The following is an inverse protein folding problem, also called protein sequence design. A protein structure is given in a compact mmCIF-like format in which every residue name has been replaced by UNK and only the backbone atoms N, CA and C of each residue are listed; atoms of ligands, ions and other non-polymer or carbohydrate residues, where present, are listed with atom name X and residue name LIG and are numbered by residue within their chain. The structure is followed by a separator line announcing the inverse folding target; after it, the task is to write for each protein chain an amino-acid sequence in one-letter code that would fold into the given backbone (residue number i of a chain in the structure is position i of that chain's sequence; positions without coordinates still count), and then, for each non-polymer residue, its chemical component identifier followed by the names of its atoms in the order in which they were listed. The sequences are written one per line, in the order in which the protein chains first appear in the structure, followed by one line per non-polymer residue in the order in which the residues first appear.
data_IF_509453739775
#
_entry.id   IF_509453739775
#
_cell.length_a   1.000
_cell.length_b   1.000
_cell.length_c   1.000
_cell.angle_alpha   90.00
_cell.angle_beta   90.00
_cell.angle_gamma   90.00
#
_symmetry.space_group_name_H-M   'P 1'
#
loop_
_entity.id
_entity.type
_entity.pdbx_description
1 polymer ?
#
# COMPACT_ATOMS: atom_id res chain seq x y z
N UNK A 1 6.33 -14.13 -19.65
CA UNK A 1 7.11 -13.27 -19.63
C UNK A 1 8.22 -14.05 -18.65
N UNK A 2 9.18 -14.40 -19.57
CA UNK A 2 10.31 -15.61 -18.50
C UNK A 2 11.66 -14.39 -17.80
N UNK A 3 12.29 -14.78 -17.06
CA UNK A 3 13.05 -14.27 -16.13
C UNK A 3 13.97 -13.20 -16.93
N UNK A 4 14.85 -13.41 -18.28
CA UNK A 4 15.85 -12.57 -18.71
C UNK A 4 14.49 -11.88 -19.77
N UNK A 5 13.68 -12.24 -19.90
CA UNK A 5 12.91 -10.81 -20.39
C UNK A 5 12.50 -9.81 -19.23
N UNK A 6 11.88 -10.18 -18.19
CA UNK A 6 11.81 -9.67 -16.81
C UNK A 6 13.50 -8.54 -16.49
N UNK A 7 14.21 -9.52 -16.48
CA UNK A 7 15.53 -8.47 -16.30
C UNK A 7 16.24 -7.00 -17.40
N UNK A 8 15.62 -7.96 -18.37
CA UNK A 8 16.03 -6.73 -19.71
C UNK A 8 14.80 -5.37 -19.48
N UNK A 9 13.36 -5.98 -19.45
CA UNK A 9 12.73 -5.19 -18.75
C UNK A 9 13.06 -4.04 -17.67
N UNK A 10 13.47 -4.46 -16.26
CA UNK A 10 13.88 -3.75 -15.49
C UNK A 10 15.04 -3.11 -15.75
N UNK A 11 16.08 -3.78 -16.34
CA UNK A 11 17.35 -2.95 -16.10
C UNK A 11 16.98 -1.41 -17.66
N UNK A 12 16.04 -1.57 -18.51
CA UNK A 12 15.40 -0.16 -18.85
C UNK A 12 14.88 0.44 -17.89
N UNK A 13 13.58 -0.18 -17.14
CA UNK A 13 13.29 0.84 -16.44
C UNK A 13 14.12 1.75 -15.35
N UNK A 14 14.94 0.58 -15.04
CA UNK A 14 15.96 1.35 -13.89
C UNK A 14 17.00 2.69 -14.23
N UNK A 15 17.23 2.18 -15.64
CA UNK A 15 17.70 3.17 -16.06
C UNK A 15 19.93 2.77 -16.54
N UNK A 16 19.42 1.12 -16.48
CA UNK A 16 21.01 0.41 -16.20
C UNK A 16 21.41 0.99 -17.71
N UNK A 17 22.65 1.21 -18.12
CA UNK A 17 23.15 1.46 -19.18
C UNK A 17 24.20 -0.15 -18.98
N UNK A 18 24.30 -0.88 -20.75
CA UNK A 18 24.47 -2.08 -20.73
C UNK A 18 25.92 -2.64 -20.14
N UNK A 19 27.35 -1.39 -20.54
CA UNK A 19 28.30 -2.17 -19.41
C UNK A 19 27.74 -2.13 -17.78
N UNK A 20 27.07 -1.22 -16.91
CA UNK A 20 26.32 -1.69 -15.78
C UNK A 20 25.91 -2.88 -15.68
N UNK A 21 25.22 -3.52 -16.47
CA UNK A 21 24.24 -4.58 -16.82
C UNK A 21 25.18 -5.68 -17.00
N UNK A 22 26.61 -5.60 -17.75
CA UNK A 22 28.04 -6.35 -17.87
C UNK A 22 28.34 -6.85 -16.60
N UNK A 23 28.32 -5.40 -15.96
CA UNK A 23 29.46 -5.71 -14.65
C UNK A 23 28.71 -6.23 -13.12
N UNK A 24 27.09 -6.26 -13.64
CA UNK A 24 26.46 -6.76 -12.36
C UNK A 24 25.94 -8.28 -12.64
N UNK A 25 25.92 -8.63 -13.74
CA UNK A 25 26.00 -10.13 -14.02
C UNK A 25 27.08 -10.89 -13.78
N UNK A 26 27.88 -10.11 -14.38
CA UNK A 26 29.51 -10.59 -13.83
C UNK A 26 29.85 -10.65 -11.98
N UNK A 27 29.30 -9.78 -11.20
CA UNK A 27 29.23 -9.74 -9.67
C UNK A 27 28.50 -10.73 -9.19
N UNK A 28 27.12 -11.06 -10.06
CA UNK A 28 26.22 -11.83 -9.76
C UNK A 28 26.65 -13.38 -9.83
N UNK A 29 27.14 -13.64 -10.94
CA UNK A 29 28.24 -14.92 -11.26
C UNK A 29 29.28 -15.17 -10.14
N UNK A 30 29.73 -14.30 -9.65
CA UNK A 30 30.91 -14.47 -9.32
C UNK A 30 32.17 -14.54 -9.95
N UNK A 31 31.89 -14.22 -11.43
CA UNK A 31 32.91 -13.61 -12.17
C UNK A 31 33.09 -14.46 -13.37
N UNK A 32 31.98 -15.45 -13.36
CA UNK A 32 32.01 -16.62 -14.38
C UNK A 32 31.32 -16.58 -15.87
N UNK A 33 30.02 -15.09 -15.95
CA UNK A 33 29.74 -15.23 -16.62
C UNK A 33 29.31 -13.76 -17.31
N UNK A 34 29.30 -13.18 -18.52
CA UNK A 34 29.09 -11.60 -19.10
C UNK A 34 27.55 -11.65 -19.31
N UNK A 35 26.78 -12.65 -19.21
CA UNK A 35 25.38 -12.45 -20.07
C UNK A 35 24.35 -13.09 -19.13
N UNK A 36 23.16 -12.29 -18.93
CA UNK A 36 22.23 -12.82 -18.23
C UNK A 36 21.91 -14.24 -18.65
N UNK A 37 21.90 -14.65 -19.69
CA UNK A 37 21.18 -16.08 -20.52
C UNK A 37 22.29 -16.91 -20.29
N UNK A 38 23.19 -16.35 -19.68
CA UNK A 38 24.05 -18.17 -19.02
C UNK A 38 24.30 -18.18 -17.13
N UNK A 39 23.51 -17.09 -16.76
CA UNK A 39 23.38 -17.31 -15.42
C UNK A 39 22.02 -18.33 -15.05
N UNK A 40 22.23 -19.00 -13.35
CA UNK A 40 21.31 -20.25 -13.38
C UNK A 40 20.28 -19.27 -13.05
N UNK A 41 18.95 -19.94 -12.66
CA UNK A 41 17.91 -19.34 -12.29
C UNK A 41 17.98 -18.29 -11.55
N UNK A 42 18.44 -19.10 -9.62
CA UNK A 42 18.63 -18.39 -8.52
C UNK A 42 19.75 -16.91 -9.20
N UNK A 43 20.56 -17.23 -9.76
CA UNK A 43 21.55 -15.89 -10.12
C UNK A 43 20.75 -14.62 -10.90
N UNK A 44 19.80 -15.59 -11.65
CA UNK A 44 18.64 -14.79 -12.45
C UNK A 44 18.01 -14.08 -11.76
N UNK A 45 17.25 -14.63 -10.44
CA UNK A 45 16.23 -14.29 -9.60
C UNK A 45 17.16 -12.86 -8.81
N UNK A 46 18.04 -13.14 -8.65
CA UNK A 46 19.41 -12.38 -7.65
C UNK A 46 19.49 -10.95 -8.50
N UNK A 47 19.75 -10.71 -10.04
CA UNK A 47 19.98 -9.71 -10.66
C UNK A 47 18.67 -9.41 -10.91
N UNK A 48 17.60 -9.48 -11.00
CA UNK A 48 16.50 -9.10 -10.96
C UNK A 48 15.64 -8.29 -9.69
N UNK A 49 16.19 -9.25 -8.43
CA UNK A 49 16.24 -8.56 -6.95
C UNK A 49 17.07 -6.96 -6.96
N UNK A 50 18.03 -7.04 -7.41
CA UNK A 50 18.94 -5.71 -7.46
C UNK A 50 18.38 -4.94 -8.53
N UNK A 51 18.04 -5.15 -9.89
CA UNK A 51 17.50 -3.95 -10.54
C UNK A 51 15.97 -3.58 -10.19
N UNK A 52 15.58 -4.11 -9.24
CA UNK A 52 13.57 -3.92 -8.48
C UNK A 52 14.55 -2.77 -7.16
N UNK A 53 15.52 -3.28 -6.90
CA UNK A 53 16.02 -2.30 -5.51
C UNK A 53 16.50 -1.19 -5.91
N UNK A 54 17.16 -0.80 -7.27
CA UNK A 54 17.83 0.47 -8.42
C UNK A 54 17.02 1.22 -8.92
N UNK A 55 15.52 0.61 -8.99
CA UNK A 55 14.60 1.29 -9.68
C UNK A 55 14.50 2.58 -9.33
N UNK A 56 14.58 3.68 -9.12
CA UNK A 56 14.10 5.14 -8.96
C UNK A 56 13.08 5.79 -8.83
N UNK A 57 12.45 5.30 -10.12
CA UNK A 57 11.18 5.09 -10.83
C UNK A 57 9.70 4.24 -10.09
N UNK A 58 10.53 2.99 -9.38
CA UNK A 58 9.53 2.48 -8.53
C UNK A 58 8.83 3.44 -8.00
N UNK A 59 7.56 3.32 -7.78
CA UNK A 59 6.32 3.86 -6.68
C UNK A 59 7.20 3.42 -5.57
N UNK A 60 7.56 4.06 -4.64
CA UNK A 60 7.82 3.66 -3.30
C UNK A 60 6.59 2.20 -2.70
N UNK A 61 6.76 1.70 -2.85
CA UNK A 61 5.30 0.44 -2.77
C UNK A 61 4.42 1.64 -1.76
N UNK A 62 3.24 1.89 -2.11
CA UNK A 62 2.25 2.74 -1.56
C UNK A 62 2.20 2.07 -0.07
N UNK A 63 2.52 2.07 0.58
CA UNK A 63 2.85 1.30 1.83
C UNK A 63 0.67 0.56 2.48
N UNK A 64 0.68 -0.53 1.95
CA UNK A 64 -0.50 -0.31 2.20
C UNK A 64 -1.21 -0.09 3.13
N UNK A 65 -1.96 0.35 3.03
CA UNK A 65 -2.91 1.02 4.24
C UNK A 65 -3.49 0.32 5.63
N UNK A 66 -2.77 0.06 6.29
CA UNK A 66 -3.33 -0.85 7.33
C UNK A 66 -5.16 -1.43 7.24
N UNK A 67 -5.34 -2.29 7.29
CA UNK A 67 -6.57 -3.17 7.22
C UNK A 67 -7.37 -2.17 8.25
N UNK A 68 -7.01 -2.47 9.07
CA UNK A 68 -7.73 -1.06 10.14
C UNK A 68 -8.01 0.39 9.92
N UNK A 69 -7.54 1.00 9.08
CA UNK A 69 -7.20 2.54 8.56
C UNK A 69 -8.38 1.95 7.87
N UNK A 70 -8.08 1.64 6.87
CA UNK A 70 -8.90 0.70 5.47
C UNK A 70 -10.63 0.96 5.76
N UNK A 71 -10.99 -0.06 7.25
CA UNK A 71 -12.10 -0.14 7.36
C UNK A 71 -12.97 1.06 8.29
N UNK A 72 -11.79 1.38 8.80
CA UNK A 72 -12.37 3.12 9.44
C UNK A 72 -13.08 3.85 8.42
N UNK A 73 -11.83 4.48 7.09
CA UNK A 73 -12.19 5.46 5.81
C UNK A 73 -13.91 4.80 5.44
N UNK A 74 -13.92 2.99 5.33
CA UNK A 74 -15.19 2.36 4.34
C UNK A 74 -16.35 3.08 5.42
N UNK A 75 -16.03 3.01 6.72
CA UNK A 75 -17.31 3.09 7.76
C UNK A 75 -17.87 4.25 7.36
N UNK A 76 -16.60 5.50 7.69
CA UNK A 76 -17.00 6.74 7.52
C UNK A 76 -18.06 6.89 6.02
N UNK A 77 -17.03 6.63 5.11
CA UNK A 77 -18.16 6.72 3.70
C UNK A 77 -19.59 6.15 3.82
N UNK A 78 -20.17 4.97 4.59
CA UNK A 78 -21.25 4.38 4.82
C UNK A 78 -22.04 5.66 5.65
N UNK A 79 -21.18 5.92 6.66
CA UNK A 79 -22.53 6.99 7.52
C UNK A 79 -22.67 8.26 6.45
N UNK A 80 -21.68 8.50 5.78
CA UNK A 80 -22.11 9.45 4.47
C UNK A 80 -23.32 9.08 4.02
N UNK A 81 -22.91 8.33 3.37
CA UNK A 81 -23.98 7.63 2.14
C UNK A 81 -25.63 7.52 2.66
N UNK A 82 -25.68 7.15 4.34
CA UNK A 82 -26.71 7.60 5.19
C UNK A 82 -27.11 8.51 5.60
N UNK A 83 -25.84 10.09 4.79
CA UNK A 83 -26.89 11.11 5.52
C UNK A 83 -26.22 11.28 7.12
N UNK A 84 -25.53 10.60 7.98
CA UNK A 84 -25.07 10.27 9.12
C UNK A 84 -23.86 11.48 9.40
N UNK A 85 -23.41 11.50 8.25
CA UNK A 85 -22.67 12.94 8.49
C UNK A 85 -22.30 13.88 7.43
N UNK A 86 -22.00 14.49 7.56
CA UNK A 86 -21.89 16.13 6.38
C UNK A 86 -21.38 16.30 5.09
N UNK A 87 -19.47 15.40 5.55
CA UNK A 87 -19.05 15.26 4.89
C UNK A 87 -18.23 14.10 4.16
N UNK A 88 -18.74 13.60 3.62
CA UNK A 88 -17.58 12.16 3.05
C UNK A 88 -16.40 12.71 2.53
N UNK A 89 -15.39 12.93 3.33
CA UNK A 89 -13.94 13.28 3.16
C UNK A 89 -13.25 12.75 4.08
N UNK A 90 -11.56 11.85 3.55
CA UNK A 90 -10.81 11.48 4.49
C UNK A 90 -10.16 12.60 5.83
N UNK A 91 -10.26 14.02 5.51
CA UNK A 91 -9.70 14.78 6.25
C UNK A 91 -10.81 15.13 7.69
N UNK A 92 -12.65 15.00 6.98
CA UNK A 92 -13.39 14.86 7.92
C UNK A 92 -13.39 13.88 9.25
N UNK A 93 -13.41 12.54 8.59
CA UNK A 93 -13.11 11.28 8.97
C UNK A 93 -12.14 11.35 10.30
N UNK A 94 -11.03 11.76 9.70
CA UNK A 94 -8.93 11.85 10.73
C UNK A 94 -9.92 13.16 11.29
N UNK A 95 -10.21 14.04 11.42
CA UNK A 95 -10.85 15.59 12.34
C UNK A 95 -11.32 14.64 13.36
N UNK A 96 -12.59 13.89 13.04
CA UNK A 96 -13.69 13.03 13.98
C UNK A 96 -12.71 12.41 14.58
N UNK A 97 -11.70 11.52 14.00
CA UNK A 97 -10.99 10.41 14.86
C UNK A 97 -10.19 11.16 16.11
N UNK A 98 -9.54 12.23 15.50
CA UNK A 98 -8.60 13.00 16.45
C UNK A 98 -9.42 13.18 18.11
N UNK A 99 -10.71 13.70 17.56
CA UNK A 99 -11.43 13.61 18.93
C UNK A 99 -11.17 12.57 20.22
N UNK A 100 -10.43 11.31 19.51
CA UNK A 100 -10.80 9.71 20.47
C UNK A 100 -8.93 9.19 20.85
N UNK A 101 -8.55 9.92 19.89
CA UNK A 101 -6.83 9.50 19.40
C UNK A 101 -5.87 10.06 20.82
N UNK A 102 -6.49 11.31 21.95
CA UNK A 102 -5.80 12.05 22.31
C UNK A 102 -4.64 13.14 21.54
N UNK A 103 -5.41 13.85 20.40
CA UNK A 103 -4.42 14.59 19.48
C UNK A 103 -3.61 13.75 18.40
N UNK A 104 -3.57 12.69 18.73
CA UNK A 104 -2.10 11.69 17.94
C UNK A 104 -3.24 11.32 16.42
N UNK A 105 -2.23 11.57 15.04
CA UNK A 105 -2.85 11.40 14.20
C UNK A 105 -3.45 10.13 13.60
N UNK A 106 -4.48 9.70 13.33
CA UNK A 106 -4.95 8.83 12.75
C UNK A 106 -4.48 7.03 12.70
N UNK A 107 -2.89 7.95 11.39
CA UNK A 107 -2.19 6.75 11.37
C UNK A 107 -1.23 6.26 12.62
N UNK A 108 -0.89 6.95 13.60
CA UNK A 108 0.08 6.84 14.38
C UNK A 108 -0.82 6.09 15.23
N UNK A 109 -2.01 6.74 15.43
CA UNK A 109 -2.48 6.17 17.11
C UNK A 109 -3.41 4.61 16.97
N UNK A 110 -2.62 4.07 16.40
CA UNK A 110 -3.02 1.80 16.44
C UNK A 110 -3.77 1.82 17.30
N UNK A 111 -3.52 1.52 18.55
CA UNK A 111 -4.02 1.41 19.68
C UNK A 111 -5.40 1.58 20.27
N UNK A 112 -5.81 3.25 19.34
CA UNK A 112 -7.25 3.52 19.16
C UNK A 112 -7.99 2.62 18.31
N UNK A 113 -7.65 2.08 17.30
CA UNK A 113 -7.97 1.83 15.89
C UNK A 113 -9.03 0.83 16.26
N UNK A 114 -9.49 -0.07 16.71
CA UNK A 114 -10.52 -0.95 17.38
C UNK A 114 -11.46 -0.19 18.08
N UNK A 115 -11.70 0.49 19.02
CA UNK A 115 -12.25 1.75 19.78
C UNK A 115 -12.78 2.41 18.65
N UNK A 116 -12.44 3.24 17.56
CA UNK A 116 -12.69 3.88 16.66
C UNK A 116 -13.64 3.38 15.61
N UNK A 117 -13.35 2.03 15.37
CA UNK A 117 -14.16 0.93 14.52
C UNK A 117 -15.50 0.50 14.97
N UNK A 118 -15.71 0.59 16.58
CA UNK A 118 -16.79 0.10 17.47
C UNK A 118 -17.56 1.53 17.37
N UNK A 119 -17.03 2.39 17.73
CA UNK A 119 -17.49 3.85 17.92
C UNK A 119 -18.93 4.09 16.42
N UNK A 120 -17.70 3.86 15.35
CA UNK A 120 -18.52 3.91 14.11
C UNK A 120 -19.93 2.98 13.66
N UNK A 121 -19.20 2.12 14.11
CA UNK A 121 -20.43 0.35 13.71
C UNK A 121 -21.81 0.80 14.40
N UNK A 122 -21.50 1.32 15.80
CA UNK A 122 -22.32 1.93 17.19
C UNK A 122 -23.21 3.06 16.13
N UNK A 123 -22.44 3.77 15.78
CA UNK A 123 -23.48 4.80 15.07
C UNK A 123 -23.97 4.69 13.61
N UNK A 124 -23.31 3.67 12.69
CA UNK A 124 -24.32 3.37 11.73
C UNK A 124 -25.38 2.55 12.25
N UNK A 125 -25.34 1.81 13.39
CA UNK A 125 -26.63 1.06 13.72
C UNK A 125 -27.77 1.68 14.42
N UNK A 126 -27.10 3.13 15.08
CA UNK A 126 -28.19 3.59 15.73
C UNK A 126 -29.01 4.59 14.52
N UNK A 127 -28.25 5.02 13.49
CA UNK A 127 -29.06 5.86 12.11
C UNK A 127 -29.98 4.40 11.61
N UNK A 128 -29.64 3.18 11.61
CA UNK A 128 -30.75 2.48 11.01
C UNK A 128 -32.08 2.40 12.23
N UNK A 129 -31.80 2.46 13.15
CA UNK A 129 -32.55 2.64 14.15
C UNK A 129 -33.69 3.37 13.83
N UNK A 130 -33.34 4.61 13.73
CA UNK A 130 -34.07 5.67 13.63
C UNK A 130 -34.82 5.37 12.82
N UNK A 131 -34.53 5.39 11.30
CA UNK A 131 -35.07 5.53 9.84
C UNK A 131 -35.82 3.95 10.14
N UNK A 132 -35.84 3.45 10.58
CA UNK A 132 -36.83 2.16 10.36
C UNK A 132 -37.97 2.56 11.57
N UNK A 133 -37.91 3.35 12.39
CA UNK A 133 -38.87 4.21 13.47
C UNK A 133 -39.75 5.13 12.83
N UNK A 134 -39.38 5.69 12.10
CA UNK A 134 -39.93 6.74 11.01
C UNK A 134 -40.97 5.80 9.93
N UNK A 135 -40.97 4.70 9.57
CA UNK A 135 -41.72 3.87 8.68
C UNK A 135 -42.90 3.31 9.51
N UNK A 136 -43.68 3.61 10.43
CA UNK A 136 -44.69 3.11 10.99
C UNK A 136 -45.86 3.97 10.68
#
# INVERSE_FOLDING_TARGET
MNLIQQIKATQRHANISDDAHRQNVLEVSRYRVSTCTKLTIDEQKKLLSRYRGMNVNKPKAKAKLPEALRHIYRLWGLLARKGLVDVDSKQACETFCAKYTNGQSLYNAKKHWQRLIEILKNWLERGQTDVHNQRV
#
